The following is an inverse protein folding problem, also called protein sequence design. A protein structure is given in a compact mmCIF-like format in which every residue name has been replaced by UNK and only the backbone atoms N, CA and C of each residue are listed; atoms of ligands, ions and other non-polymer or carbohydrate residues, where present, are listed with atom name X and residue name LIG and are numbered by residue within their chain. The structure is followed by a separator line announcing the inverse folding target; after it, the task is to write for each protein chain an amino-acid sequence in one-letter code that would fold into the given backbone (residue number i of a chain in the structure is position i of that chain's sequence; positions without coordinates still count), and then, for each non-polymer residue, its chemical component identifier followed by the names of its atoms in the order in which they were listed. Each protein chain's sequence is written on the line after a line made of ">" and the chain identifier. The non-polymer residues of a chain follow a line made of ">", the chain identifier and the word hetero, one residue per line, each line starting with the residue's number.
data_IF_219624473747
#
_entry.id   IF_219624473747
#
_cell.length_a   1.000
_cell.length_b   1.000
_cell.length_c   1.000
_cell.angle_alpha   90.00
_cell.angle_beta   90.00
_cell.angle_gamma   90.00
#
_symmetry.space_group_name_H-M   'P 1'
#
loop_
_entity.id
_entity.type
_entity.pdbx_description
1 polymer ?
#
# COMPACT_ATOMS: atom_id res chain seq x y z
N UNK A 1 -21.04 0.81 -37.65
CA UNK A 1 -20.05 0.67 -36.65
C UNK A 1 -19.09 1.65 -36.65
N UNK A 2 -18.91 2.37 -35.57
CA UNK A 2 -17.89 3.92 -35.96
C UNK A 2 -16.29 3.32 -35.24
N UNK A 3 -15.65 4.51 -36.39
CA UNK A 3 -14.03 4.82 -36.00
C UNK A 3 -14.16 5.05 -34.58
N UNK A 4 -15.16 5.46 -33.99
CA UNK A 4 -15.29 5.71 -32.03
C UNK A 4 -15.04 4.80 -31.47
N UNK A 5 -15.65 3.35 -31.97
CA UNK A 5 -16.06 2.11 -31.30
C UNK A 5 -14.32 1.38 -30.92
N UNK A 6 -13.68 1.60 -32.00
CA UNK A 6 -12.39 1.03 -32.07
C UNK A 6 -11.29 1.84 -31.13
N UNK A 7 -11.49 3.07 -30.86
CA UNK A 7 -10.62 3.99 -30.31
C UNK A 7 -11.32 3.48 -28.63
N UNK A 8 -12.28 3.65 -28.27
CA UNK A 8 -12.74 2.78 -26.76
C UNK A 8 -12.36 1.51 -26.41
N UNK A 9 -12.25 0.40 -27.48
CA UNK A 9 -11.23 -1.08 -27.27
C UNK A 9 -9.98 -0.87 -26.97
N UNK A 10 -9.35 -0.01 -27.25
CA UNK A 10 -8.11 0.02 -27.32
C UNK A 10 -7.38 0.13 -25.66
N UNK A 11 -7.02 -0.99 -25.42
CA UNK A 11 -6.26 -0.92 -24.26
C UNK A 11 -5.06 0.00 -23.88
N UNK A 12 -5.46 0.87 -22.69
CA UNK A 12 -4.54 2.32 -22.68
C UNK A 12 -3.10 2.03 -22.49
N UNK A 13 -2.39 3.00 -22.90
CA UNK A 13 -0.92 2.97 -22.93
C UNK A 13 -0.21 3.49 -21.06
N UNK A 14 1.00 3.15 -20.83
CA UNK A 14 1.00 2.97 -19.42
C UNK A 14 2.15 4.83 -19.98
N UNK A 15 2.11 5.48 -20.97
CA UNK A 15 2.30 6.33 -21.00
C UNK A 15 1.09 7.31 -20.62
N UNK A 16 -0.14 7.02 -21.60
CA UNK A 16 -1.19 7.77 -21.15
C UNK A 16 -1.93 7.51 -19.89
N UNK A 17 -1.65 6.47 -18.95
CA UNK A 17 -1.97 6.74 -17.51
C UNK A 17 -1.13 7.01 -16.83
N UNK A 18 -0.23 7.33 -16.93
CA UNK A 18 1.16 8.16 -16.42
C UNK A 18 0.31 9.87 -16.18
N UNK A 19 0.38 10.39 -17.48
CA UNK A 19 0.01 11.54 -17.67
C UNK A 19 -1.14 12.15 -17.09
N UNK A 20 -2.58 10.89 -16.99
CA UNK A 20 -3.77 11.03 -16.73
C UNK A 20 -3.26 11.01 -15.23
N UNK A 21 -2.52 10.59 -14.59
CA UNK A 21 -2.05 10.46 -12.79
C UNK A 21 -1.78 11.95 -12.82
N UNK A 22 -0.61 12.39 -13.59
CA UNK A 22 0.06 13.55 -13.31
C UNK A 22 -0.90 14.47 -13.14
N UNK A 23 -1.57 14.55 -14.31
CA UNK A 23 -3.16 15.58 -14.52
C UNK A 23 -3.78 15.52 -13.35
N UNK A 24 -4.45 14.41 -12.04
CA UNK A 24 -5.29 14.55 -11.48
C UNK A 24 -4.21 14.90 -10.14
N UNK A 25 -3.37 14.12 -10.22
CA UNK A 25 -2.08 15.39 -8.56
C UNK A 25 -2.09 16.77 -8.98
N UNK A 26 -2.10 17.12 -10.18
CA UNK A 26 -2.05 18.46 -10.41
C UNK A 26 -3.16 19.33 -9.70
N UNK A 27 -3.96 18.87 -10.43
CA UNK A 27 -5.44 19.01 -10.20
C UNK A 27 -6.29 19.15 -8.79
N UNK A 28 -5.14 18.18 -8.12
CA UNK A 28 -5.94 17.60 -6.45
C UNK A 28 -4.43 18.68 -5.52
N UNK A 29 -3.75 19.60 -6.05
CA UNK A 29 -3.30 20.71 -5.73
C UNK A 29 -1.71 20.20 -5.74
N UNK A 30 -1.25 18.69 -5.72
CA UNK A 30 -0.04 18.57 -5.57
C UNK A 30 0.64 19.69 -6.68
N UNK A 31 2.37 19.99 -5.84
CA UNK A 31 2.84 20.48 -6.45
C UNK A 31 4.48 19.69 -6.84
N UNK A 32 5.49 20.12 -7.72
CA UNK A 32 6.68 19.57 -7.96
C UNK A 32 6.68 18.31 -7.80
N UNK A 33 5.96 17.51 -9.33
CA UNK A 33 5.32 16.37 -9.22
C UNK A 33 7.02 15.77 -10.29
N UNK A 34 7.60 14.99 -9.86
CA UNK A 34 8.75 14.20 -10.34
C UNK A 34 8.33 12.93 -10.75
N UNK A 35 8.21 12.41 -11.99
CA UNK A 35 8.34 11.00 -12.56
C UNK A 35 9.41 10.51 -12.45
N UNK A 36 9.52 9.11 -12.20
CA UNK A 36 10.72 8.44 -12.46
C UNK A 36 10.42 6.76 -13.32
N UNK A 37 10.79 7.12 -14.59
CA UNK A 37 10.47 6.22 -15.56
C UNK A 37 11.09 4.61 -15.21
N UNK A 38 12.36 4.61 -14.76
CA UNK A 38 13.11 3.40 -14.41
C UNK A 38 12.40 2.62 -13.43
N UNK A 39 11.94 3.43 -12.41
CA UNK A 39 11.39 2.94 -10.32
C UNK A 39 9.88 3.15 -10.91
N UNK A 40 9.39 3.48 -11.97
CA UNK A 40 7.68 3.89 -12.40
C UNK A 40 7.24 3.99 -11.25
N UNK A 41 7.39 5.42 -10.90
CA UNK A 41 7.01 6.09 -9.63
C UNK A 41 6.76 7.41 -10.12
N UNK A 42 5.82 8.22 -9.10
CA UNK A 42 5.85 9.86 -9.17
C UNK A 42 5.96 9.92 -7.43
N UNK A 43 6.88 11.19 -7.53
CA UNK A 43 7.15 11.78 -5.91
C UNK A 43 6.60 12.97 -6.15
N UNK A 44 6.41 13.65 -4.73
CA UNK A 44 5.62 15.20 -4.72
C UNK A 44 6.07 16.12 -4.18
N UNK A 45 7.37 17.00 -4.33
CA UNK A 45 7.86 17.80 -3.89
C UNK A 45 9.22 17.51 -3.13
N UNK A 46 9.55 18.08 -1.77
CA UNK A 46 9.98 16.85 -0.89
C UNK A 46 9.46 15.75 0.23
N UNK A 47 7.61 15.74 -0.36
CA UNK A 47 7.12 14.51 0.19
C UNK A 47 7.96 13.32 0.16
N UNK A 48 8.06 12.73 1.14
CA UNK A 48 8.34 11.54 1.75
C UNK A 48 7.62 9.89 1.07
N UNK A 49 6.65 10.64 0.37
CA UNK A 49 5.82 9.67 -0.30
C UNK A 49 6.34 9.46 -1.61
N UNK A 50 5.78 8.04 -1.99
CA UNK A 50 6.41 7.69 -3.55
C UNK A 50 5.25 6.85 -4.16
N UNK A 51 4.35 7.18 -5.21
CA UNK A 51 3.37 6.46 -6.16
C UNK A 51 3.65 6.03 -6.30
N UNK A 52 3.78 4.73 -6.17
CA UNK A 52 4.12 3.45 -7.08
C UNK A 52 3.02 3.16 -8.23
N UNK A 53 3.56 3.08 -9.65
CA UNK A 53 2.45 3.23 -10.74
C UNK A 53 1.88 1.76 -10.96
N UNK A 54 2.62 0.91 -10.52
CA UNK A 54 2.22 -0.48 -11.05
C UNK A 54 0.37 -0.95 -10.91
N UNK A 55 0.34 -0.96 -9.43
CA UNK A 55 -1.00 -1.36 -8.75
C UNK A 55 -2.01 -0.46 -9.38
N UNK A 56 -1.76 1.27 -9.77
CA UNK A 56 -2.83 1.76 -9.84
C UNK A 56 -2.91 1.31 -11.25
N UNK A 57 -2.18 0.60 -12.38
CA UNK A 57 -2.22 0.68 -13.92
C UNK A 57 -2.64 -1.03 -14.23
N UNK A 58 -2.46 -1.67 -13.29
CA UNK A 58 -2.79 -2.79 -13.70
C UNK A 58 -4.98 -2.77 -13.17
N UNK A 59 -4.85 -2.05 -11.80
CA UNK A 59 -6.54 -2.00 -11.58
C UNK A 59 -7.30 -0.90 -12.75
N UNK A 60 -6.54 0.12 -13.18
CA UNK A 60 -7.37 0.70 -14.07
C UNK A 60 -7.16 0.10 -15.34
N UNK A 61 -6.28 -0.79 -15.97
CA UNK A 61 -6.75 -1.88 -16.87
C UNK A 61 -7.28 -2.72 -17.11
N UNK A 62 -7.83 -3.08 -15.76
CA UNK A 62 -8.82 -3.92 -15.55
C UNK A 62 -9.96 -3.43 -15.38
N UNK A 63 -10.63 -2.00 -15.00
CA UNK A 63 -11.39 -1.43 -15.02
C UNK A 63 -12.24 -0.96 -16.13
N UNK A 64 -13.33 -1.15 -16.25
CA UNK A 64 -14.15 -1.25 -17.29
C UNK A 64 -14.50 0.52 -17.73
N UNK A 65 -14.25 1.09 -19.24
CA UNK A 65 -13.87 2.47 -19.25
C UNK A 65 -14.66 3.68 -18.57
N UNK A 66 -15.52 3.22 -17.86
CA UNK A 66 -16.24 4.11 -17.48
C UNK A 66 -15.83 4.37 -15.96
N UNK A 67 -15.56 3.30 -15.31
CA UNK A 67 -15.14 3.11 -14.08
C UNK A 67 -13.45 3.65 -13.94
N UNK A 68 -12.43 3.57 -14.87
CA UNK A 68 -11.31 4.30 -15.05
C UNK A 68 -10.90 5.45 -14.15
N UNK A 69 -11.89 6.49 -14.80
CA UNK A 69 -11.56 7.93 -14.05
C UNK A 69 -11.68 7.94 -12.35
N UNK A 70 -12.87 6.82 -11.63
CA UNK A 70 -12.85 6.77 -10.40
C UNK A 70 -11.95 5.99 -9.97
N UNK A 71 -11.25 5.26 -10.55
CA UNK A 71 -9.81 4.51 -10.23
C UNK A 71 -8.14 5.40 -10.18
N UNK A 72 -8.54 6.25 -10.70
CA UNK A 72 -7.18 7.31 -10.66
C UNK A 72 -7.55 8.18 -9.33
N UNK A 73 -8.83 8.40 -9.88
CA UNK A 73 -9.06 9.66 -8.58
C UNK A 73 -8.87 8.77 -6.77
N UNK A 74 -9.41 7.50 -6.90
CA UNK A 74 -9.37 7.06 -6.03
C UNK A 74 -7.60 6.58 -5.17
N UNK A 75 -6.78 6.71 -5.98
CA UNK A 75 -5.06 6.20 -5.60
C UNK A 75 -4.68 7.31 -5.34
N UNK A 76 -5.18 8.59 -6.33
CA UNK A 76 -4.59 9.89 -6.27
C UNK A 76 -4.80 10.40 -4.69
N UNK A 77 -6.07 10.02 -4.23
CA UNK A 77 -6.60 10.98 -2.54
C UNK A 77 -6.27 9.81 -1.85
N UNK A 78 -5.85 8.79 -2.42
CA UNK A 78 -5.10 7.59 -1.37
C UNK A 78 -3.72 8.24 -0.94
N UNK A 79 -2.73 8.64 -1.84
CA UNK A 79 -1.76 8.80 -1.57
C UNK A 79 -1.44 10.27 -1.17
N UNK A 80 -2.11 11.37 -1.50
CA UNK A 80 -2.45 12.54 -1.31
C UNK A 80 -3.10 12.75 0.34
N UNK A 81 -3.73 11.87 0.90
CA UNK A 81 -3.91 11.66 2.10
C UNK A 81 -2.62 11.52 3.03
N UNK A 82 -2.40 12.71 3.73
CA UNK A 82 -1.17 11.98 5.12
C UNK A 82 -2.34 11.25 5.92
N UNK A 83 -1.69 9.60 5.66
CA UNK A 83 -2.29 8.53 6.14
C UNK A 83 -1.09 8.99 7.85
N UNK A 84 -1.15 9.75 8.24
CA UNK A 84 -0.49 9.65 9.55
C UNK A 84 -0.93 8.33 10.66
N UNK A 85 -0.16 7.36 10.96
CA UNK A 85 -0.56 6.43 11.75
C UNK A 85 -1.03 7.60 12.82
N UNK A 86 -2.28 6.88 13.45
CA UNK A 86 -3.58 7.40 14.43
C UNK A 86 -2.38 8.07 16.05
N UNK A 87 -2.29 8.71 16.21
CA UNK A 87 -1.98 9.43 17.74
C UNK A 87 -1.65 8.08 19.26
N UNK A 88 -2.89 7.16 18.77
CA UNK A 88 -2.92 6.37 19.84
C UNK A 88 -3.37 5.22 19.50
N UNK A 89 -2.96 4.08 20.13
CA UNK A 89 -3.79 2.68 20.00
C UNK A 89 -4.79 2.46 19.79
N UNK A 90 -5.88 2.92 20.55
CA UNK A 90 -7.28 2.60 20.21
C UNK A 90 -7.73 2.80 18.90
N UNK A 91 -7.73 3.89 18.35
CA UNK A 91 -7.65 5.24 17.15
C UNK A 91 -7.25 3.62 15.85
N UNK A 92 -6.25 3.28 16.08
CA UNK A 92 -5.23 2.54 15.68
C UNK A 92 -5.95 0.70 15.32
N UNK A 93 -5.97 0.63 16.51
CA UNK A 93 -6.36 -0.77 16.73
C UNK A 93 -6.89 -1.63 15.65
N UNK A 94 -8.33 -1.52 15.15
CA UNK A 94 -8.99 -2.16 14.45
C UNK A 94 -8.37 -2.42 13.36
N UNK A 95 -7.43 -1.44 12.76
CA UNK A 95 -6.44 -1.43 10.78
C UNK A 95 -4.91 -1.95 11.29
N UNK A 96 -5.09 -2.64 12.53
CA UNK A 96 -3.92 -3.59 12.66
C UNK A 96 -3.42 -4.88 11.71
N UNK A 97 -2.52 -5.18 11.17
CA UNK A 97 -2.57 -6.33 10.77
C UNK A 97 -0.85 -6.85 10.85
N UNK A 98 -0.68 -7.96 10.76
CA UNK A 98 0.61 -8.90 11.07
C UNK A 98 1.66 -8.79 9.73
N UNK A 99 2.24 -7.90 9.86
CA UNK A 99 3.27 -8.46 8.55
C UNK A 99 4.34 -9.52 8.50
N UNK A 100 4.70 -10.49 7.49
CA UNK A 100 6.00 -11.10 8.04
C UNK A 100 6.75 -10.82 6.57
N UNK A 101 7.90 -10.53 7.44
CA UNK A 101 8.81 -10.42 5.69
C UNK A 101 10.37 -11.07 6.46
N UNK A 102 11.40 -10.76 5.32
CA UNK A 102 12.61 -10.83 5.53
C UNK A 102 13.24 -10.30 6.28
N UNK A 103 14.19 -10.36 7.40
CA UNK A 103 14.98 -9.02 7.94
C UNK A 103 16.13 -7.95 7.15
N UNK A 104 16.41 -8.55 5.86
CA UNK A 104 17.09 -7.73 4.87
C UNK A 104 15.77 -6.74 4.53
N UNK A 105 14.77 -7.15 4.45
CA UNK A 105 13.86 -6.04 4.12
C UNK A 105 13.33 -4.10 4.84
N UNK A 106 13.98 -4.55 6.31
CA UNK A 106 14.36 -3.68 7.30
C UNK A 106 15.51 -2.40 6.48
N UNK A 107 16.44 -3.68 6.45
CA UNK A 107 17.98 -3.10 6.32
C UNK A 107 18.21 -2.35 5.10
N UNK A 108 17.24 -2.92 3.98
CA UNK A 108 17.47 -2.45 2.37
C UNK A 108 16.59 -0.93 2.40
N UNK A 109 14.81 -0.92 3.17
CA UNK A 109 14.46 0.26 3.14
C UNK A 109 15.15 1.06 4.08
N UNK A 110 15.83 0.82 4.83
CA UNK A 110 16.64 1.85 5.63
C UNK A 110 17.52 2.68 4.49
N UNK A 111 18.22 1.93 3.87
CA UNK A 111 19.12 2.12 2.75
C UNK A 111 18.50 2.86 2.04
N UNK A 112 17.68 2.51 1.45
CA UNK A 112 16.95 3.37 0.54
C UNK A 112 16.64 4.79 1.01
N UNK A 113 16.09 4.73 2.03
CA UNK A 113 15.73 6.06 2.35
C UNK A 113 16.53 7.49 2.64
N UNK A 114 18.30 6.21 2.98
CA UNK A 114 19.21 7.33 3.19
C UNK A 114 19.65 7.89 2.53
N UNK A 115 19.70 6.92 0.84
CA UNK A 115 20.18 7.53 -0.40
C UNK A 115 19.30 8.79 -0.90
N UNK A 116 17.90 8.66 -0.56
CA UNK A 116 16.88 9.51 -0.86
C UNK A 116 17.26 11.04 -0.09
N UNK A 117 18.29 10.62 0.93
CA UNK A 117 18.73 12.10 1.66
C UNK A 117 18.02 12.11 2.45
N UNK A 118 16.92 11.10 3.48
CA UNK A 118 15.68 11.43 4.52
C UNK A 118 16.64 10.85 5.70
N UNK A 119 16.18 11.58 6.78
CA UNK A 119 16.52 11.45 8.44
C UNK A 119 15.97 10.52 8.63
N UNK A 120 16.88 8.92 8.85
CA UNK A 120 16.56 7.81 8.98
C UNK A 120 16.81 7.28 10.78
N UNK A 121 17.13 8.75 11.56
CA UNK A 121 17.82 8.83 12.97
C UNK A 121 16.74 7.91 13.72
N UNK A 122 15.39 8.25 13.48
CA UNK A 122 14.52 7.38 14.03
C UNK A 122 13.93 6.46 13.70
N UNK A 123 14.22 6.16 12.44
CA UNK A 123 13.65 4.96 11.97
C UNK A 123 14.59 3.41 12.56
N UNK A 124 13.43 3.29 13.51
CA UNK A 124 13.52 1.52 14.04
C UNK A 124 12.84 0.55 14.28
N UNK A 125 12.70 -0.12 13.37
CA UNK A 125 11.32 -1.10 12.83
C UNK A 125 11.42 -2.78 14.19
N UNK A 126 10.08 -2.19 14.83
CA UNK A 126 9.82 -3.22 15.86
C UNK A 126 9.26 -4.48 15.09
N UNK A 127 10.71 -5.70 15.51
CA UNK A 127 10.17 -7.36 14.82
C UNK A 127 10.56 -8.13 16.12
N UNK A 128 9.65 -9.13 15.76
CA UNK A 128 9.76 -10.21 16.79
C UNK A 128 10.32 -11.71 15.95
N UNK A 129 11.45 -11.78 16.22
CA UNK A 129 11.63 -13.19 15.43
C UNK A 129 10.96 -14.49 15.26
N UNK A 130 10.96 -14.76 14.24
CA UNK A 130 9.58 -16.54 13.47
C UNK A 130 11.02 -17.53 13.84
N UNK A 131 11.50 -17.46 12.78
CA UNK A 131 12.51 -18.24 12.26
C UNK A 131 13.58 -17.69 11.76
N UNK A 132 14.70 -18.15 11.47
CA UNK A 132 16.05 -18.22 10.70
C UNK A 132 15.36 -17.17 9.39
N UNK A 133 15.35 -16.03 8.89
CA UNK A 133 15.03 -15.81 7.76
C UNK A 133 13.87 -14.98 7.80
N UNK A 134 13.03 -14.50 8.53
CA UNK A 134 12.23 -14.39 9.14
C UNK A 134 11.44 -13.69 10.42
N UNK A 135 10.99 -12.06 10.06
CA UNK A 135 10.14 -12.04 11.18
C UNK A 135 9.25 -11.34 11.32
N UNK A 136 8.56 -10.85 12.49
CA UNK A 136 6.85 -10.26 12.32
C UNK A 136 7.14 -8.82 12.97
N UNK A 137 5.80 -8.55 12.26
CA UNK A 137 5.69 -6.90 12.70
C UNK A 137 4.64 -6.48 12.63
N UNK A 138 4.28 -5.32 12.38
CA UNK A 138 3.01 -4.59 12.94
C UNK A 138 3.26 -3.95 11.92
N UNK A 139 1.71 -3.89 11.08
CA UNK A 139 1.21 -3.19 10.08
C UNK A 139 -0.11 -1.97 10.58
N UNK A 140 -0.24 -0.98 9.93
CA UNK A 140 -1.02 -0.40 10.22
C UNK A 140 -1.83 -0.44 8.64
N UNK A 141 -3.12 -1.26 8.59
CA UNK A 141 -3.34 -1.07 7.10
C UNK A 141 -4.94 -0.90 7.55
N UNK A 142 -5.07 0.43 6.53
CA UNK A 142 -6.20 1.27 5.94
C UNK A 142 -6.39 1.06 4.80
N UNK A 143 -7.87 1.30 3.78
CA UNK A 143 -7.83 1.41 2.75
C UNK A 143 -7.35 1.67 1.41
N UNK A 144 -6.14 2.83 1.82
CA UNK A 144 -5.66 3.43 1.07
C UNK A 144 -4.47 3.75 1.25
N UNK A 145 -3.67 2.71 2.57
CA UNK A 145 -2.16 2.98 3.26
C UNK A 145 -1.89 2.02 3.90
N UNK A 146 -0.62 1.35 3.36
CA UNK A 146 -0.22 0.10 3.99
C UNK A 146 0.99 0.72 4.79
N UNK A 147 1.51 0.93 6.59
CA UNK A 147 2.38 1.56 7.06
C UNK A 147 2.87 0.41 8.06
N UNK A 148 4.37 0.50 8.36
CA UNK A 148 4.57 -0.48 9.30
C UNK A 148 5.08 0.14 10.52
N UNK A 149 4.19 -0.35 11.24
CA UNK A 149 4.51 0.38 12.81
C UNK A 149 5.34 0.42 13.33
N UNK A 150 6.74 1.46 13.55
CA UNK A 150 8.18 1.28 13.88
C UNK A 150 8.12 1.34 16.03
N UNK A 151 9.19 1.32 16.35
CA UNK A 151 9.18 1.28 17.59
C UNK A 151 8.91 2.70 18.44
N UNK A 152 9.23 3.83 17.17
CA UNK A 152 8.79 5.38 18.15
C UNK A 152 7.04 5.22 17.99
N UNK A 153 6.56 4.54 17.52
CA UNK A 153 4.87 4.92 17.43
C UNK A 153 4.40 4.10 18.58
N UNK A 154 4.70 2.53 18.61
CA UNK A 154 4.77 1.72 19.50
C UNK A 154 4.71 2.33 21.04
N UNK A 155 5.96 2.96 21.42
CA UNK A 155 6.99 3.88 22.30
C UNK A 155 5.08 5.00 22.24
N UNK A 156 5.06 5.62 21.84
CA UNK A 156 4.15 7.05 21.50
C UNK A 156 2.33 6.26 21.95
N UNK A 157 1.85 5.24 21.71
CA UNK A 157 1.03 4.32 21.99
C UNK A 157 1.02 4.02 23.72
N UNK A 158 1.92 3.51 24.13
CA UNK A 158 1.89 3.19 24.95
C UNK A 158 2.28 1.91 25.32
N UNK A 159 2.08 1.00 24.20
CA UNK A 159 1.97 -0.27 23.81
C UNK A 159 2.78 -1.43 23.32
N UNK A 160 3.57 -2.79 23.75
CA UNK A 160 4.40 -3.62 23.31
C UNK A 160 4.33 -4.13 22.14
N UNK A 161 5.04 -4.09 21.66
CA UNK A 161 5.66 -5.25 20.17
C UNK A 161 4.45 -6.52 19.86
N UNK A 162 4.38 -7.37 21.43
CA UNK A 162 3.88 -8.71 21.35
C UNK A 162 2.18 -8.45 21.85
N UNK A 163 2.06 -7.14 22.54
CA UNK A 163 0.71 -6.76 22.24
C UNK A 163 -0.02 -6.33 21.20
N UNK A 164 0.97 -5.59 20.25
CA UNK A 164 0.13 -4.95 19.17
C UNK A 164 0.20 -5.92 18.22
N UNK A 165 0.82 -7.04 18.22
CA UNK A 165 0.66 -8.25 17.33
C UNK A 165 -0.11 -9.68 17.49
N UNK A 166 -0.43 -9.50 18.88
CA UNK A 166 -1.81 -10.10 19.30
C UNK A 166 -3.34 -9.50 19.02
N UNK A 167 -2.69 -8.26 18.89
CA UNK A 167 -4.55 -7.35 18.65
C UNK A 167 -4.44 -7.97 16.56
N UNK A 168 -3.01 -7.10 16.09
CA UNK A 168 -3.01 -7.46 14.60
C UNK A 168 -3.76 -9.06 14.44
N UNK A 169 -2.93 -10.12 15.28
CA UNK A 169 -3.67 -11.60 14.97
C UNK A 169 -4.86 -11.72 14.49
N UNK A 170 -5.41 -11.05 15.62
CA UNK A 170 -6.75 -11.95 15.65
C UNK A 170 -7.56 -10.76 14.86
N UNK A 171 -7.46 -9.60 14.22
CA UNK A 171 -8.19 -8.90 13.02
C UNK A 171 -7.80 -9.06 12.03
N UNK A 172 -6.43 -9.78 12.17
CA UNK A 172 -6.44 -11.38 10.66
C UNK A 172 -7.67 -11.76 10.59
N UNK A 173 -7.69 -12.64 11.43
CA UNK A 173 -8.38 -14.23 12.26
C UNK A 173 -9.97 -13.76 12.00
N UNK A 174 -10.15 -12.18 12.11
CA UNK A 174 -11.91 -12.52 11.84
C UNK A 174 -11.75 -11.68 10.54
N UNK A 175 -11.27 -10.95 9.81
CA UNK A 175 -11.01 -10.37 8.27
C UNK A 175 -11.44 -12.05 7.87
N UNK A 176 -10.42 -13.03 8.34
CA UNK A 176 -10.16 -14.41 7.40
C UNK A 176 -11.29 -15.32 7.79
N UNK A 177 -12.28 -15.23 7.98
CA UNK A 177 -13.44 -16.20 9.32
C UNK A 177 -13.64 -16.91 7.78
N UNK A 178 -14.03 -18.12 7.78
CA UNK A 178 -14.44 -19.08 6.77
C UNK A 178 -15.73 -19.16 6.01
N UNK A 179 -16.29 -17.79 6.14
CA UNK A 179 -17.39 -17.40 5.46
C UNK A 179 -16.96 -16.32 4.21
N UNK A 180 -15.69 -16.21 4.33
CA UNK A 180 -14.89 -15.34 3.34
C UNK A 180 -14.52 -16.28 2.20
N UNK A 181 -13.81 -17.19 2.03
CA UNK A 181 -13.48 -18.57 1.41
C UNK A 181 -14.84 -19.35 1.27
N UNK A 182 -15.13 -19.19 0.00
CA UNK A 182 -15.96 -20.24 -0.89
C UNK A 182 -15.48 -21.27 -1.70
N UNK A 183 -15.98 -22.58 -1.03
CA UNK A 183 -15.05 -23.89 -1.63
C UNK A 183 -15.47 -23.75 -2.80
N UNK A 184 -14.44 -24.05 -3.62
CA UNK A 184 -14.71 -24.54 -4.87
C UNK A 184 -14.20 -25.87 -5.34
N UNK A 185 -13.82 -26.75 -4.40
CA UNK A 185 -13.86 -27.87 -4.44
C UNK A 185 -13.57 -28.75 -3.15
N UNK A 186 -13.55 -29.97 -3.02
CA UNK A 186 -13.04 -30.62 -1.99
C UNK A 186 -11.84 -30.16 -1.03
N UNK A 187 -12.07 -29.55 -0.17
CA UNK A 187 -10.82 -28.86 0.49
C UNK A 187 -10.45 -27.59 -0.17
N UNK A 188 -10.67 -27.02 -0.61
CA UNK A 188 -10.23 -25.98 -2.16
C UNK A 188 -11.23 -24.89 -1.45
N UNK A 189 -10.93 -23.82 -0.88
CA UNK A 189 -11.58 -22.56 -1.04
C UNK A 189 -10.64 -21.87 -1.10
N UNK A 190 -11.83 -20.77 -2.37
CA UNK A 190 -11.06 -19.09 -2.73
C UNK A 190 -11.73 -18.44 -2.27
N UNK A 191 -10.99 -16.90 -1.73
CA UNK A 191 -11.21 -15.95 -1.03
C UNK A 191 -11.01 -14.53 -2.44
N UNK A 192 -11.96 -13.94 -2.83
CA UNK A 192 -12.07 -12.98 -3.44
C UNK A 192 -11.61 -11.97 -2.32
N UNK A 193 -10.06 -11.66 -2.33
CA UNK A 193 -9.31 -10.18 -2.28
C UNK A 193 -8.92 -9.33 -3.38
N UNK A 194 -9.42 -8.43 -3.97
CA UNK A 194 -9.21 -7.62 -4.73
C UNK A 194 -8.05 -6.31 -4.39
N UNK A 195 -7.16 -7.23 -4.03
CA UNK A 195 -5.81 -6.58 -3.36
C UNK A 195 -4.96 -7.25 -2.27
N UNK A 196 -4.50 -8.74 -3.47
CA UNK A 196 -3.58 -9.10 -2.96
C UNK A 196 -1.69 -8.31 -3.68
N UNK A 197 -1.34 -8.07 -3.18
CA UNK A 197 0.06 -7.35 -3.52
C UNK A 197 0.43 -8.60 -4.15
N UNK A 198 0.83 -8.73 -5.61
CA UNK A 198 1.10 -9.47 -6.61
C UNK A 198 3.01 -9.28 -6.83
N UNK A 199 3.46 -9.62 -6.28
CA UNK A 199 4.85 -9.86 -6.70
C UNK A 199 5.07 -10.71 -7.62
N UNK A 200 5.07 -10.25 -8.64
CA UNK A 200 5.86 -11.30 -9.78
C UNK A 200 6.53 -9.98 -11.07
#
# INVERSE_FOLDING_TARGET
>A
MGIFDKLFLRKPTREEFVKKVLEALAKSGARDLQHDAEERSIKVGSSDKVFYLDNALADYTAADPGARSGVIQRYVSSFLQDASTPKDFASAKAALLPVVRDPAYFSLSLMMLKSDGRDTSNLDYATKKITDGLVAGVAYDTEHSIMNVNRSTLKEWGVALEESLRVAILNLRERTSPNGMKEIGSGLGSSSRTSCIGWR
#
